data_IF_041408706801
#
_entry.id   IF_041408706801
#
_cell.length_a   1.000
_cell.length_b   1.000
_cell.length_c   1.000
_cell.angle_alpha   90.00
_cell.angle_beta   90.00
_cell.angle_gamma   90.00
#
_symmetry.space_group_name_H-M   'P 1'
#
loop_
_entity.id
_entity.type
_entity.pdbx_description
1 polymer ?
#
# COMPACT_ATOMS: atom_id res chain seq x y z
N UNK A 1 1.53 3.87 -4.11
CA UNK A 1 1.89 4.90 -3.26
C UNK A 1 2.76 5.10 -2.66
N UNK A 2 3.81 5.82 -2.36
CA UNK A 2 4.71 5.65 -1.78
C UNK A 2 4.38 6.32 0.32
N UNK A 3 4.99 5.14 0.99
CA UNK A 3 4.94 5.40 2.61
C UNK A 3 6.19 5.95 2.97
N UNK A 4 6.43 6.68 3.56
CA UNK A 4 7.91 6.92 4.28
C UNK A 4 7.66 5.72 5.88
N UNK A 5 8.82 4.89 5.56
CA UNK A 5 9.47 3.53 6.62
C UNK A 5 9.68 4.37 7.70
N UNK A 6 10.50 5.83 7.66
CA UNK A 6 10.69 6.22 9.31
C UNK A 6 9.56 6.63 10.06
N UNK A 7 9.63 6.45 11.84
CA UNK A 7 8.36 6.61 12.64
C UNK A 7 8.21 7.91 12.49
N UNK A 8 9.07 8.70 12.44
CA UNK A 8 9.26 10.41 12.88
C UNK A 8 8.25 10.85 11.80
N UNK A 9 7.75 9.94 10.58
CA UNK A 9 6.55 10.62 9.37
C UNK A 9 5.36 9.63 9.66
N UNK A 10 5.10 9.27 11.34
CA UNK A 10 3.97 8.25 11.58
C UNK A 10 2.56 8.92 10.87
N UNK A 11 2.50 10.35 10.73
CA UNK A 11 1.35 10.72 10.53
C UNK A 11 0.73 10.59 9.14
N UNK A 12 1.85 10.45 8.20
CA UNK A 12 2.13 10.40 6.89
C UNK A 12 1.79 8.59 6.62
N UNK A 13 2.30 8.04 7.49
CA UNK A 13 2.37 6.72 7.49
C UNK A 13 0.16 6.18 7.54
N UNK A 14 0.11 6.95 8.34
CA UNK A 14 -1.43 6.95 8.54
C UNK A 14 -2.02 7.01 6.99
N UNK A 15 -2.15 8.52 7.36
CA UNK A 15 -2.34 9.16 5.78
C UNK A 15 -2.19 8.27 4.50
N UNK A 16 -1.31 7.52 4.58
CA UNK A 16 -0.92 6.65 3.39
C UNK A 16 -1.76 5.56 3.50
N UNK A 17 -1.59 4.51 4.69
CA UNK A 17 -3.00 3.60 4.66
C UNK A 17 -4.09 3.42 4.63
N UNK A 18 -4.76 4.83 5.18
CA UNK A 18 -5.88 5.01 4.93
C UNK A 18 -6.49 5.35 3.34
N UNK A 19 -5.31 5.42 2.25
CA UNK A 19 -5.72 5.61 0.85
C UNK A 19 -5.52 4.59 0.02
N UNK A 20 -4.39 3.72 0.41
CA UNK A 20 -4.06 2.62 -0.32
C UNK A 20 -5.01 1.35 0.23
N UNK A 21 -5.81 0.68 -1.04
CA UNK A 21 -6.46 -0.51 -0.52
C UNK A 21 -5.65 -1.73 0.13
N UNK A 22 -4.22 -1.74 -0.26
CA UNK A 22 -3.21 -3.10 0.40
C UNK A 22 -1.95 -2.60 0.46
N UNK A 23 -1.37 -2.91 0.75
CA UNK A 23 -0.17 -3.13 1.62
C UNK A 23 1.28 -4.58 1.32
N UNK A 24 2.37 -3.86 0.71
CA UNK A 24 3.67 -4.88 0.79
C UNK A 24 4.58 -4.35 1.96
N UNK A 25 4.61 -5.16 3.11
CA UNK A 25 5.24 -4.89 4.09
C UNK A 25 6.78 -5.41 3.93
N UNK A 26 7.85 -4.44 3.49
CA UNK A 26 9.47 -4.93 3.24
C UNK A 26 9.91 -5.24 4.53
N UNK A 27 10.48 -6.24 4.62
CA UNK A 27 11.59 -6.89 5.36
C UNK A 27 12.98 -6.97 5.35
N UNK A 28 13.76 -6.67 6.03
CA UNK A 28 15.26 -6.57 5.93
C UNK A 28 15.40 -8.38 6.07
N UNK A 29 15.90 -9.05 5.44
CA UNK A 29 16.06 -10.80 5.43
C UNK A 29 17.45 -10.61 6.63
N UNK A 30 18.58 -10.16 7.36
CA UNK A 30 19.23 -9.92 7.53
C UNK A 30 18.57 -9.31 9.56
N UNK A 31 17.84 -8.12 9.15
CA UNK A 31 17.43 -7.60 10.54
C UNK A 31 16.05 -8.49 11.28
N UNK A 32 15.19 -8.42 10.19
CA UNK A 32 13.81 -9.22 10.47
C UNK A 32 13.16 -8.07 10.88
N UNK A 33 12.64 -7.92 11.89
CA UNK A 33 11.14 -7.34 12.29
C UNK A 33 11.81 -6.34 12.94
N UNK A 34 12.12 -5.09 12.64
CA UNK A 34 12.08 -4.13 13.61
C UNK A 34 11.46 -3.47 14.60
N UNK A 35 11.48 -2.29 15.31
CA UNK A 35 10.70 -1.49 16.20
C UNK A 35 10.07 -0.72 15.11
N UNK A 36 10.66 -0.04 13.87
CA UNK A 36 10.08 0.35 12.92
C UNK A 36 8.71 -0.47 12.90
N UNK A 37 9.25 -1.15 11.81
CA UNK A 37 8.09 -2.31 11.30
C UNK A 37 6.87 -2.62 12.13
N UNK A 38 7.55 -2.65 13.79
CA UNK A 38 6.21 -3.12 14.40
C UNK A 38 4.80 -1.92 14.81
N UNK A 39 5.68 -0.49 14.39
CA UNK A 39 4.54 0.38 14.82
C UNK A 39 3.66 0.92 13.36
N UNK A 40 4.39 0.59 12.37
CA UNK A 40 3.82 0.82 11.05
C UNK A 40 3.14 -0.25 10.81
N UNK A 41 2.70 -1.68 11.12
CA UNK A 41 2.33 -2.98 11.53
C UNK A 41 0.63 -2.61 11.85
N UNK A 42 1.14 -1.96 13.46
CA UNK A 42 0.11 -1.90 14.41
C UNK A 42 -0.84 -0.85 13.67
N UNK A 43 -0.49 -0.02 12.86
CA UNK A 43 -1.67 1.09 12.48
C UNK A 43 -2.00 0.82 11.01
N UNK A 44 -1.17 -0.36 10.30
CA UNK A 44 -2.37 -1.02 9.57
C UNK A 44 -3.45 -2.34 9.93
N UNK A 45 -3.07 -2.52 10.98
CA UNK A 45 -3.51 -3.28 11.57
C UNK A 45 -4.70 -2.40 12.38
N UNK A 46 -4.77 -1.45 12.83
CA UNK A 46 -6.01 -0.34 13.33
C UNK A 46 -7.02 -0.06 11.58
N UNK A 47 -6.58 -0.20 10.86
CA UNK A 47 -7.28 0.50 9.51
C UNK A 47 -7.92 -1.22 8.77
N UNK A 48 -7.23 -2.33 9.34
CA UNK A 48 -7.56 -3.43 8.68
C UNK A 48 -7.45 -3.49 7.00
N UNK A 49 -6.23 -2.83 7.14
CA UNK A 49 -5.02 -2.79 5.74
C UNK A 49 -4.81 -4.61 5.30
N UNK A 50 -5.17 -5.06 4.01
CA UNK A 50 -4.78 -6.18 3.86
C UNK A 50 -3.17 -6.29 3.56
N UNK A 51 -2.55 -7.01 3.61
CA UNK A 51 -0.75 -7.01 3.23
C UNK A 51 -0.64 -8.11 3.14
N UNK A 52 1.07 -8.40 2.32
CA UNK A 52 1.41 -8.94 2.35
C UNK A 52 3.10 -8.94 2.48
N UNK A 53 4.04 -9.20 2.86
CA UNK A 53 5.35 -9.53 3.28
C UNK A 53 6.42 -9.93 2.28
N UNK A 54 7.46 -9.11 2.36
CA UNK A 54 8.33 -9.32 0.88
C UNK A 54 9.73 -9.05 2.06
N UNK A 55 10.15 -10.42 2.24
CA UNK A 55 11.74 -10.13 2.86
C UNK A 55 13.07 -10.39 1.79
N UNK A 56 13.32 -9.09 2.03
CA UNK A 56 14.55 -8.36 0.72
C UNK A 56 15.87 -8.35 1.38
N UNK A 57 16.62 -8.17 0.46
CA UNK A 57 17.72 -8.55 0.81
C UNK A 57 18.64 -9.79 1.16
N UNK A 58 18.57 -10.66 0.59
CA UNK A 58 18.48 -12.51 0.94
C UNK A 58 19.94 -12.31 0.66
N UNK A 59 20.41 -11.17 -0.05
CA UNK A 59 21.91 -11.66 -1.30
C UNK A 59 22.99 -10.88 -0.31
N UNK A 60 22.49 -10.64 1.28
CA UNK A 60 23.23 -9.97 2.07
C UNK A 60 24.24 -10.96 3.26
N UNK A 61 25.36 -11.56 3.82
CA UNK A 61 25.62 -12.09 4.74
C UNK A 61 24.91 -11.81 6.23
N UNK A 62 24.71 -13.04 7.27
CA UNK A 62 23.39 -13.27 7.88
C UNK A 62 22.13 -12.99 7.43
N UNK A 63 21.53 -12.44 6.18
CA UNK A 63 20.25 -12.89 6.22
C UNK A 63 19.52 -14.44 5.94
N UNK A 64 18.56 -14.08 6.81
CA UNK A 64 17.96 -15.73 7.18
C UNK A 64 16.66 -15.21 7.15
N UNK A 65 16.20 -16.09 6.15
CA UNK A 65 14.53 -16.05 5.51
C UNK A 65 13.74 -16.14 6.75
N UNK A 66 13.72 -18.37 7.29
CA UNK A 66 13.10 -18.68 8.01
C UNK A 66 13.16 -17.59 9.96
N UNK A 67 14.23 -17.09 10.05
CA UNK A 67 14.76 -16.38 11.61
C UNK A 67 13.44 -14.82 11.41
N UNK A 68 13.30 -14.27 9.84
CA UNK A 68 11.91 -13.24 9.81
C UNK A 68 10.72 -13.76 10.17
N UNK A 69 10.51 -14.92 9.19
CA UNK A 69 9.18 -15.75 9.52
C UNK A 69 8.64 -16.12 10.85
N UNK A 70 9.68 -16.17 11.84
CA UNK A 70 9.63 -16.47 12.99
C UNK A 70 9.42 -15.49 13.54
N UNK A 71 9.90 -14.17 13.41
CA UNK A 71 9.66 -13.12 14.00
C UNK A 71 8.39 -12.03 13.86
N UNK A 72 8.12 -12.69 12.50
CA UNK A 72 6.76 -12.02 12.24
C UNK A 72 5.54 -13.13 12.66
N UNK A 73 5.65 -14.09 13.29
CA UNK A 73 4.73 -14.79 14.26
C UNK A 73 5.04 -13.81 15.50
N UNK A 74 6.39 -13.99 16.43
CA UNK A 74 6.56 -13.64 17.31
C UNK A 74 6.48 -12.13 17.80
N UNK A 75 6.43 -11.69 16.82
CA UNK A 75 6.50 -10.30 17.30
C UNK A 75 5.39 -8.98 16.83
N UNK A 76 4.61 -9.51 15.78
CA UNK A 76 3.06 -9.03 14.88
C UNK A 76 2.17 -9.68 15.47
N UNK A 77 2.37 -10.82 16.15
CA UNK A 77 1.28 -11.68 16.00
C UNK A 77 0.35 -11.93 15.26
N UNK A 78 1.11 -12.05 13.62
CA UNK A 78 0.45 -12.93 12.67
C UNK A 78 1.06 -13.82 11.94
N UNK A 79 -0.35 -14.42 11.33
CA UNK A 79 0.30 -15.55 10.74
C UNK A 79 1.24 -15.91 8.95
N UNK A 80 1.98 -16.04 8.75
CA UNK A 80 2.48 -15.78 7.87
C UNK A 80 2.48 -17.04 6.66
N UNK A 81 1.67 -16.75 6.23
CA UNK A 81 1.64 -17.89 4.96
C UNK A 81 3.04 -17.66 4.25
N UNK A 82 3.75 -18.61 4.23
CA UNK A 82 5.07 -18.75 3.05
C UNK A 82 4.79 -19.38 1.76
N UNK A 83 4.26 -18.54 1.01
CA UNK A 83 4.55 -19.16 -0.30
C UNK A 83 5.40 -19.21 -1.47
N UNK A 84 6.84 -18.76 -0.87
CA UNK A 84 7.91 -18.67 -1.62
C UNK A 84 9.14 -19.43 -0.63
N UNK A 85 9.47 -20.29 -1.01
CA UNK A 85 11.49 -20.83 -0.69
C UNK A 85 12.79 -19.95 -1.39
N UNK A 86 13.30 -19.35 -0.55
CA UNK A 86 14.97 -19.05 -1.19
C UNK A 86 15.55 -20.24 -1.59
N UNK A 87 16.11 -19.56 -2.53
CA UNK A 87 17.47 -20.74 -3.45
C UNK A 87 18.44 -20.49 -2.72
N UNK A 88 19.59 -20.72 -2.08
CA UNK A 88 20.69 -20.45 -1.63
C UNK A 88 20.56 -19.04 -0.89
N UNK A 89 21.38 -19.04 -0.17
CA UNK A 89 21.94 -17.47 0.79
C UNK A 89 23.02 -16.66 0.29
N UNK A 90 22.78 -15.61 0.93
CA UNK A 90 23.54 -14.29 0.72
C UNK A 90 24.25 -14.48 -0.82
N UNK A 91 25.26 -14.82 -1.26
CA UNK A 91 26.02 -14.65 -2.18
C UNK A 91 25.48 -15.54 -2.93
N UNK A 92 25.13 -16.83 -2.35
CA UNK A 92 25.02 -17.77 -3.37
C UNK A 92 23.13 -17.91 -3.60
N UNK A 93 22.58 -17.05 -3.27
CA UNK A 93 20.91 -16.78 -3.64
C UNK A 93 20.84 -16.32 -5.19
N UNK A 94 20.18 -17.55 -5.37
CA UNK A 94 20.03 -17.70 -7.13
C UNK A 94 18.68 -17.33 -7.76
N UNK A 95 17.21 -17.75 -7.02
CA UNK A 95 15.91 -17.74 -6.90
C UNK A 95 15.00 -17.96 -5.87
N UNK A 96 13.83 -18.51 -6.09
CA UNK A 96 13.05 -18.61 -5.21
C UNK A 96 12.29 -19.81 -5.92
N UNK A 97 11.70 -21.05 -5.01
CA UNK A 97 10.87 -21.66 -5.19
C UNK A 97 9.64 -21.33 -4.76
N UNK A 98 8.52 -21.28 -6.02
CA UNK A 98 7.12 -20.97 -5.77
C UNK A 98 6.25 -22.19 -5.35
N UNK A 99 5.61 -21.74 -4.17
CA UNK A 99 4.93 -23.20 -3.67
C UNK A 99 3.90 -23.25 -4.17
N UNK A 100 3.41 -22.34 -4.57
CA UNK A 100 1.66 -22.56 -5.43
C UNK A 100 1.88 -23.17 -6.94
N UNK A 101 3.01 -22.68 -7.74
CA UNK A 101 2.88 -23.10 -9.13
C UNK A 101 3.92 -24.69 -8.76
N UNK A 102 4.51 -25.01 -7.58
CA UNK A 102 5.75 -26.17 -6.99
C UNK A 102 6.51 -26.09 -8.06
N UNK A 103 7.48 -24.49 -8.34
CA UNK A 103 8.29 -24.65 -9.18
C UNK A 103 9.52 -23.80 -8.95
N UNK A 104 10.68 -23.92 -9.40
CA UNK A 104 11.76 -23.04 -8.86
C UNK A 104 11.72 -22.04 -10.21
N UNK A 105 12.19 -21.06 -9.60
CA UNK A 105 12.21 -19.52 -10.59
C UNK A 105 13.98 -19.09 -10.54
N UNK A 106 15.04 -19.45 -11.16
CA UNK A 106 16.09 -19.13 -11.34
C UNK A 106 16.74 -18.21 -11.88
N UNK A 107 17.14 -16.88 -11.62
CA UNK A 107 17.17 -15.81 -12.19
C UNK A 107 19.01 -16.09 -12.78
N UNK A 108 19.12 -15.91 -14.48
CA UNK A 108 20.85 -15.84 -14.62
C UNK A 108 21.26 -14.17 -14.31
N UNK A 109 22.49 -14.44 -14.07
CA UNK A 109 23.55 -13.30 -13.04
C UNK A 109 23.23 -12.45 -14.25
N UNK A 110 23.39 -12.79 -15.58
CA UNK A 110 23.80 -11.16 -16.77
C UNK A 110 23.35 -10.76 -17.39
N UNK A 111 21.74 -10.84 -16.56
CA UNK A 111 21.04 -9.62 -17.18
C UNK A 111 19.87 -9.26 -16.50
N UNK A 112 20.05 -8.47 -15.41
CA UNK A 112 19.32 -7.26 -14.79
C UNK A 112 17.52 -8.02 -14.16
N UNK A 113 17.63 -8.87 -13.96
CA UNK A 113 16.73 -10.01 -13.68
C UNK A 113 15.93 -10.68 -14.87
N UNK A 114 15.97 -10.00 -15.95
CA UNK A 114 15.66 -9.98 -17.53
C UNK A 114 15.09 -11.58 -17.67
N UNK A 115 16.05 -12.49 -17.77
CA UNK A 115 16.03 -13.66 -17.71
C UNK A 115 15.79 -14.95 -16.86
N UNK A 116 15.04 -15.40 -16.66
CA UNK A 116 14.61 -16.58 -15.73
C UNK A 116 13.87 -17.73 -16.51
N UNK A 117 14.52 -18.90 -15.32
CA UNK A 117 13.86 -20.37 -16.08
C UNK A 117 13.30 -20.87 -14.96
N UNK A 118 12.14 -21.27 -15.34
CA UNK A 118 11.46 -22.03 -14.52
C UNK A 118 11.57 -23.32 -14.69
N UNK A 119 11.65 -24.54 -13.62
CA UNK A 119 12.40 -25.53 -13.76
C UNK A 119 11.72 -26.50 -12.23
N UNK A 120 12.31 -27.75 -12.27
CA UNK A 120 12.06 -28.52 -11.02
C UNK A 120 12.88 -28.09 -9.98
N UNK A 121 12.04 -28.23 -8.87
CA UNK A 121 12.15 -28.04 -7.27
C UNK A 121 14.38 -28.44 -7.10
N UNK A 122 15.14 -27.59 -6.66
CA UNK A 122 16.53 -28.13 -6.69
C UNK A 122 16.42 -29.74 -5.68
N UNK A 123 16.99 -30.70 -5.27
CA UNK A 123 16.79 -32.07 -4.53
C UNK A 123 16.96 -31.66 -3.36
N UNK A 124 17.82 -30.62 -3.09
CA UNK A 124 18.47 -30.31 -1.68
C UNK A 124 17.07 -29.50 -1.00
N UNK A 125 16.45 -29.43 -1.72
CA UNK A 125 15.25 -27.92 -1.11
C UNK A 125 13.92 -28.93 -1.27
N UNK A 126 13.58 -30.35 -2.06
CA UNK A 126 12.42 -30.85 -2.14
C UNK A 126 11.74 -31.31 -0.99
N UNK A 127 12.25 -31.79 0.12
CA UNK A 127 11.29 -31.79 1.26
C UNK A 127 11.22 -30.67 2.03
N UNK A 128 11.99 -29.71 1.94
CA UNK A 128 11.55 -28.78 2.62
C UNK A 128 10.06 -27.93 2.13
N UNK A 129 10.02 -27.85 0.94
CA UNK A 129 9.30 -27.43 -0.56
C UNK A 129 8.13 -28.60 0.21
N UNK A 130 7.99 -29.52 0.27
CA UNK A 130 7.11 -30.26 0.49
C UNK A 130 6.46 -30.02 1.32
N UNK A 131 7.13 -30.13 2.58
CA UNK A 131 6.89 -29.46 3.78
C UNK A 131 5.84 -28.86 4.28
N UNK A 132 6.85 -27.29 3.74
CA UNK A 132 5.78 -26.25 3.60
C UNK A 132 4.72 -25.79 2.67
N UNK A 133 4.45 -26.74 1.42
CA UNK A 133 3.82 -26.52 0.71
C UNK A 133 2.20 -27.48 1.36
N UNK A 134 2.69 -28.37 2.00
CA UNK A 134 0.96 -28.82 2.78
C UNK A 134 0.84 -28.03 3.68
N UNK A 135 1.61 -27.19 4.36
CA UNK A 135 1.27 -25.86 5.59
C UNK A 135 0.46 -25.02 4.90
N UNK A 136 1.02 -24.86 3.66
CA UNK A 136 0.29 -23.70 2.67
C UNK A 136 -1.06 -24.22 2.26
N UNK A 137 -1.31 -25.31 1.68
CA UNK A 137 -2.37 -26.16 1.64
C UNK A 137 -3.67 -26.17 2.48
N UNK A 138 -3.03 -26.85 3.48
CA UNK A 138 -3.62 -26.82 4.99
C UNK A 138 -4.52 -26.37 4.86
N UNK A 139 -3.34 -24.65 5.52
CA UNK A 139 -3.97 -23.65 5.60
C UNK A 139 -4.77 -22.43 4.85
N UNK A 140 -4.49 -22.53 3.70
CA UNK A 140 -5.61 -21.95 2.86
C UNK A 140 -7.16 -22.51 2.49
N UNK A 141 -7.19 -23.75 2.00
CA UNK A 141 -8.36 -24.58 2.06
C UNK A 141 -9.16 -23.96 3.07
N UNK A 142 -8.90 -23.78 4.40
CA UNK A 142 -9.77 -23.34 5.61
C UNK A 142 -10.31 -22.02 5.07
N UNK A 143 -10.26 -21.34 4.21
CA UNK A 143 -10.93 -19.95 3.58
C UNK A 143 -11.86 -20.19 3.17
N UNK A 144 -12.38 -21.28 2.47
CA UNK A 144 -13.41 -21.67 1.33
C UNK A 144 -13.95 -23.27 1.63
N UNK A 145 -14.89 -23.41 2.09
CA UNK A 145 -15.63 -24.49 2.67
C UNK A 145 -15.55 -25.80 1.52
N UNK A 146 -16.09 -25.48 0.06
CA UNK A 146 -16.32 -26.19 -1.09
C UNK A 146 -14.37 -26.96 -1.44
N UNK A 147 -13.80 -26.35 -1.07
CA UNK A 147 -12.48 -26.29 -1.35
C UNK A 147 -11.77 -27.67 -0.29
N UNK A 148 -11.89 -26.80 0.62
CA UNK A 148 -11.65 -27.92 2.19
C UNK A 148 -12.34 -29.17 2.00
N UNK A 149 -13.82 -29.25 2.04
CA UNK A 149 -14.64 -30.28 1.73
C UNK A 149 -13.70 -31.18 0.50
N UNK A 150 -13.72 -30.72 -0.63
CA UNK A 150 -12.92 -31.24 -1.50
C UNK A 150 -11.54 -32.13 -1.11
N UNK A 151 -10.73 -31.06 -0.77
CA UNK A 151 -9.50 -31.45 0.52
C UNK A 151 -9.16 -32.59 1.18
N UNK A 152 -10.18 -32.53 1.89
CA UNK A 152 -10.77 -33.54 3.15
C UNK A 152 -10.96 -34.91 2.54
N UNK A 153 -12.12 -35.17 1.20
CA UNK A 153 -12.12 -36.41 0.24
C UNK A 153 -10.74 -36.61 -0.71
N UNK A 154 -9.67 -35.86 -0.16
CA UNK A 154 -8.35 -36.83 -1.23
C UNK A 154 -8.17 -35.51 -2.37
N UNK A 155 -8.76 -34.76 -2.61
CA UNK A 155 -8.45 -34.03 -4.05
C UNK A 155 -7.86 -32.64 -3.52
N UNK A 156 -6.24 -32.68 -4.22
CA UNK A 156 -6.04 -31.45 -4.51
C UNK A 156 -6.58 -30.54 -4.90
N UNK A 157 -6.02 -29.37 -4.07
CA UNK A 157 -6.64 -27.69 -5.16
C UNK A 157 -6.11 -27.58 -6.35
N UNK A 158 -6.44 -27.33 -7.48
CA UNK A 158 -5.66 -26.58 -8.25
C UNK A 158 -5.15 -25.67 -7.71
N UNK A 159 -3.98 -24.73 -8.86
CA UNK A 159 -3.30 -23.28 -8.81
C UNK A 159 -4.65 -22.27 -8.49
N UNK A 160 -5.03 -22.39 -9.23
CA UNK A 160 -6.51 -21.43 -9.29
C UNK A 160 -7.11 -21.40 -7.87
N UNK A 161 -7.71 -22.18 -7.76
CA UNK A 161 -8.47 -22.51 -5.86
C UNK A 161 -7.60 -21.83 -5.19
N UNK A 162 -5.58 -22.43 -5.09
CA UNK A 162 -5.36 -21.88 -4.14
C UNK A 162 -4.96 -20.75 -4.12
N UNK A 163 -4.66 -20.03 -5.16
CA UNK A 163 -4.56 -18.68 -5.62
C UNK A 163 -5.73 -17.96 -4.89
N UNK A 164 -6.98 -18.26 -5.24
CA UNK A 164 -8.18 -17.49 -5.04
C UNK A 164 -8.65 -18.15 -3.54
N UNK A 165 -8.01 -18.63 -2.92
CA UNK A 165 -8.21 -18.57 -1.46
C UNK A 165 -7.30 -18.04 -0.76
N UNK A 166 -6.17 -17.90 -1.11
CA UNK A 166 -4.92 -17.09 -0.63
C UNK A 166 -5.63 -15.78 -1.02
N UNK A 167 -6.02 -15.18 -2.19
CA UNK A 167 -6.65 -14.06 -1.80
C UNK A 167 -7.58 -13.62 -0.84
N UNK A 168 -8.70 -14.24 -0.73
CA UNK A 168 -9.65 -14.30 0.46
C UNK A 168 -8.95 -14.22 1.27
N UNK A 169 -7.76 -15.28 1.77
CA UNK A 169 -7.39 -15.21 3.19
C UNK A 169 -6.45 -14.04 3.45
N UNK A 170 -5.92 -13.47 2.08
CA UNK A 170 -5.16 -12.18 2.16
C UNK A 170 -6.02 -10.88 2.50
N UNK A 171 -7.46 -10.69 1.86
CA UNK A 171 -8.45 -9.55 1.84
C UNK A 171 -8.98 -9.78 3.68
N UNK A 172 -8.88 -10.87 3.87
CA UNK A 172 -9.83 -11.05 5.14
C UNK A 172 -8.71 -10.62 6.64
N UNK A 173 -7.50 -11.07 6.12
CA UNK A 173 -6.41 -10.68 7.05
C UNK A 173 -6.44 -12.20 7.79
N UNK A 174 -6.97 -13.12 7.70
CA UNK A 174 -6.37 -14.44 8.26
C UNK A 174 -4.81 -14.93 8.59
N UNK A 175 -4.36 -14.06 7.10
CA UNK A 175 -2.90 -14.64 7.64
C UNK A 175 -2.31 -13.24 6.34
N UNK A 176 -0.64 -13.42 6.41
CA UNK A 176 0.19 -12.72 5.13
C UNK A 176 0.88 -13.25 4.34
N UNK A 177 0.49 -13.42 2.84
CA UNK A 177 1.45 -14.05 2.22
C UNK A 177 2.66 -13.53 2.49
N UNK A 178 3.81 -14.47 2.15
CA UNK A 178 5.24 -13.98 2.65
C UNK A 178 6.04 -14.61 1.36
N UNK A 179 6.59 -13.49 0.14
CA UNK A 179 7.69 -13.71 -0.64
C UNK A 179 9.07 -13.39 -0.09
N UNK A 180 9.60 -13.62 -1.12
CA UNK A 180 10.99 -13.53 -0.66
C UNK A 180 11.82 -12.94 -2.04
N UNK A 181 13.23 -12.26 -1.78
CA UNK A 181 13.91 -12.25 -3.21
C UNK A 181 15.20 -10.85 -2.45
N UNK A 182 15.90 -10.58 -3.21
CA UNK A 182 17.09 -9.14 -3.83
C UNK A 182 16.49 -8.33 -4.12
N UNK A 183 16.07 -7.07 -4.13
CA UNK A 183 15.58 -6.49 -4.98
C UNK A 183 17.50 -5.66 -5.62
N UNK A 184 17.68 -5.59 -4.78
CA UNK A 184 19.49 -5.08 -5.09
C UNK A 184 20.14 -5.78 -6.26
N UNK A 185 19.69 -7.27 -6.72
CA UNK A 185 20.05 -8.22 -7.41
C UNK A 185 18.64 -8.63 -8.54
N UNK A 186 17.98 -7.66 -8.41
CA UNK A 186 16.52 -8.02 -9.41
C UNK A 186 16.27 -9.72 -9.47
N UNK A 187 16.24 -9.94 -8.38
CA UNK A 187 15.64 -11.64 -8.11
C UNK A 187 14.60 -11.28 -7.22
N UNK A 188 13.21 -12.17 -7.16
CA UNK A 188 12.28 -12.00 -7.09
C UNK A 188 11.17 -10.94 -6.80
N UNK A 189 11.76 -9.71 -7.40
CA UNK A 189 10.39 -8.44 -7.49
C UNK A 189 9.68 -8.78 -8.50
N UNK A 190 9.60 -9.33 -9.56
CA UNK A 190 9.10 -9.76 -10.73
C UNK A 190 7.85 -10.74 -10.23
N UNK A 191 7.77 -11.89 -8.99
CA UNK A 191 6.54 -12.62 -8.61
C UNK A 191 6.04 -11.69 -7.61
N UNK A 192 6.69 -10.33 -7.09
CA UNK A 192 6.34 -9.76 -5.99
C UNK A 192 5.07 -8.99 -6.48
N UNK A 193 5.04 -8.52 -7.87
CA UNK A 193 3.97 -7.87 -8.76
C UNK A 193 3.64 -8.74 -9.10
N UNK A 194 3.88 -10.37 -9.29
CA UNK A 194 2.54 -10.60 -9.97
C UNK A 194 1.73 -11.22 -8.58
N UNK A 195 2.13 -11.60 -7.49
CA UNK A 195 1.19 -11.13 -6.24
C UNK A 195 0.82 -10.26 -5.49
N UNK A 196 0.94 -9.07 -5.82
CA UNK A 196 0.26 -7.59 -6.08
C UNK A 196 -1.47 -7.97 -6.75
N UNK A 197 -1.21 -8.25 -7.69
CA UNK A 197 -2.42 -8.50 -8.76
C UNK A 197 -3.45 -9.58 -8.31
N UNK A 198 -2.74 -10.71 -7.90
CA UNK A 198 -3.35 -11.77 -7.78
C UNK A 198 -3.85 -11.81 -6.05
N UNK A 199 -3.38 -11.60 -5.13
CA UNK A 199 -3.71 -11.22 -3.68
C UNK A 199 -3.79 -10.20 -2.81
N UNK A 200 -3.25 -9.10 -3.49
CA UNK A 200 -3.89 -7.78 -2.69
C UNK A 200 -5.50 -7.38 -2.97
N UNK A 201 -6.13 -6.88 -2.39
CA UNK A 201 -7.47 -5.81 -2.87
C UNK A 201 -7.51 -4.86 -4.06
N UNK A 202 -8.26 -5.05 -4.94
CA UNK A 202 -9.14 -4.13 -5.68
C UNK A 202 -9.89 -3.01 -4.91
N UNK A 203 -10.10 -1.46 -5.65
CA UNK A 203 -10.86 -0.93 -4.68
C UNK A 203 -12.49 -1.11 -4.65
N UNK A 204 -12.71 -2.43 -5.32
CA UNK A 204 -14.21 -3.24 -4.97
C UNK A 204 -14.06 -3.87 -3.82
N UNK A 205 -12.62 -4.08 -3.54
CA UNK A 205 -12.89 -5.48 -2.56
C UNK A 205 -12.73 -4.89 -1.13
N UNK A 206 -12.63 -3.55 -0.62
CA UNK A 206 -12.15 -3.18 0.10
C UNK A 206 -13.85 -2.70 0.71
N UNK A 207 -13.79 -2.24 1.97
CA UNK A 207 -15.11 -1.81 2.45
C UNK A 207 -15.66 -0.14 1.94
N UNK A 208 -16.45 0.42 2.41
CA UNK A 208 -17.04 1.45 1.60
C UNK A 208 -16.65 2.53 2.82
N UNK A 209 -16.40 3.62 1.92
CA UNK A 209 -15.09 4.88 3.23
C UNK A 209 -16.44 5.33 3.83
N UNK A 210 -16.07 5.58 5.01
CA UNK A 210 -16.83 6.17 5.97
C UNK A 210 -16.74 7.80 6.06
N UNK A 211 -17.92 8.47 6.72
CA UNK A 211 -17.63 9.80 7.02
C UNK A 211 -18.96 10.11 7.55
N UNK A 212 -18.84 11.63 7.63
CA UNK A 212 -19.76 12.28 8.54
C UNK A 212 -20.77 13.14 7.41
N UNK A 213 -22.00 13.49 7.82
CA UNK A 213 -22.59 14.89 6.92
C UNK A 213 -22.72 15.68 7.72
N UNK A 214 -22.34 16.92 6.35
CA UNK A 214 -21.69 18.25 7.00
C UNK A 214 -23.39 18.73 7.68
N UNK A 215 -24.40 18.48 7.80
CA UNK A 215 -25.69 19.08 8.40
C UNK A 215 -25.68 18.64 9.72
N UNK A 216 -25.69 17.34 10.14
CA UNK A 216 -26.19 16.92 11.38
C UNK A 216 -25.31 16.11 12.06
N UNK A 217 -24.06 15.47 11.49
CA UNK A 217 -22.94 14.68 12.07
C UNK A 217 -23.37 13.22 11.77
N UNK A 218 -24.57 13.06 10.61
CA UNK A 218 -24.65 11.67 10.96
C UNK A 218 -23.75 10.65 10.22
N UNK A 219 -23.56 9.45 9.97
CA UNK A 219 -22.71 8.60 9.71
C UNK A 219 -23.09 8.18 8.02
N UNK A 220 -22.36 8.40 7.35
CA UNK A 220 -22.07 8.46 5.92
C UNK A 220 -21.31 7.24 5.33
N UNK A 221 -22.15 6.58 4.11
CA UNK A 221 -20.69 5.56 3.96
C UNK A 221 -21.05 6.16 2.09
N UNK A 222 -19.49 5.88 1.22
CA UNK A 222 -19.74 5.81 0.17
C UNK A 222 -18.71 4.64 -0.63
N UNK A 223 -19.78 3.70 -1.20
CA UNK A 223 -19.59 2.74 -2.08
C UNK A 223 -18.48 2.76 -2.98
N UNK A 224 -17.02 1.99 -3.24
CA UNK A 224 -16.77 2.43 -4.65
C UNK A 224 -17.36 1.83 -6.16
N UNK A 225 -18.07 3.25 -6.47
CA UNK A 225 -19.01 3.13 -7.23
C UNK A 225 -18.63 3.87 -8.65
N UNK A 226 -19.15 4.18 -9.41
CA UNK A 226 -18.64 5.40 -10.45
C UNK A 226 -20.52 6.46 -10.47
N UNK A 227 -21.00 5.79 -9.98
CA UNK A 227 -22.74 6.29 -10.06
C UNK A 227 -22.88 6.71 -8.77
N UNK A 228 -22.19 6.44 -7.96
CA UNK A 228 -22.28 6.92 -6.29
C UNK A 228 -21.78 8.69 -6.59
N UNK A 229 -22.66 9.47 -5.34
CA UNK A 229 -21.82 11.13 -5.61
C UNK A 229 -20.10 11.07 -5.14
N UNK A 230 -19.68 12.18 -6.42
CA UNK A 230 -18.23 12.20 -5.86
C UNK A 230 -17.66 12.33 -4.36
N UNK A 231 -16.80 11.39 -4.10
CA UNK A 231 -16.00 11.66 -2.97
C UNK A 231 -14.59 11.43 -3.15
N UNK A 232 -13.67 12.27 -3.10
CA UNK A 232 -11.86 11.95 -2.62
C UNK A 232 -11.19 12.64 -1.44
N UNK A 233 -10.38 12.67 -1.08
CA UNK A 233 -9.39 12.93 -0.46
C UNK A 233 -8.33 13.21 -0.48
N UNK A 234 -7.81 14.38 -0.59
CA UNK A 234 -6.48 15.25 -0.35
C UNK A 234 -5.28 14.53 0.18
N UNK A 235 -4.67 13.56 -0.21
CA UNK A 235 -3.83 12.99 1.25
C UNK A 235 -2.42 13.39 0.57
N UNK A 236 -1.65 14.53 0.05
CA UNK A 236 -0.40 14.80 -0.35
C UNK A 236 -0.41 15.85 -1.28
N UNK A 237 0.39 17.40 -0.55
CA UNK A 237 0.40 18.47 -1.53
C UNK A 237 1.74 18.40 -1.96
N UNK A 238 2.21 18.79 -3.31
CA UNK A 238 3.63 18.81 -3.60
C UNK A 238 3.50 19.90 -4.49
N UNK A 239 4.72 20.84 -4.05
CA UNK A 239 4.57 22.36 -5.53
C UNK A 239 5.84 21.53 -6.34
N UNK A 240 5.08 21.41 -7.78
CA UNK A 240 5.98 21.03 -8.60
C UNK A 240 6.78 22.58 -9.51
N UNK A 241 8.04 22.26 -10.01
CA UNK A 241 8.55 23.81 -10.36
C UNK A 241 7.93 24.11 -11.62
N UNK A 242 7.17 23.09 -12.77
CA UNK A 242 6.29 23.45 -14.01
C UNK A 242 5.35 23.80 -13.87
N UNK A 243 4.31 22.94 -12.99
CA UNK A 243 2.98 22.87 -12.67
C UNK A 243 2.51 23.88 -11.87
N UNK A 244 3.19 24.30 -10.66
CA UNK A 244 2.89 24.45 -9.49
C UNK A 244 2.44 23.88 -8.45
N UNK A 245 1.40 23.89 -7.64
CA UNK A 245 0.85 23.19 -6.78
C UNK A 245 -0.28 22.14 -7.42
N UNK A 246 0.40 21.04 -6.35
CA UNK A 246 -0.08 19.44 -7.21
C UNK A 246 -1.12 19.11 -6.07
N UNK A 247 -2.02 18.91 -5.70
CA UNK A 247 -2.94 17.71 -4.39
C UNK A 247 -3.25 16.70 -5.71
N UNK A 248 -2.78 15.91 -4.72
CA UNK A 248 -2.69 14.57 -5.13
C UNK A 248 -3.94 13.97 -4.24
N UNK A 249 -5.43 13.48 -4.51
CA UNK A 249 -6.66 13.02 -4.11
C UNK A 249 -6.76 11.68 -4.64
N UNK A 250 -6.99 10.66 -3.65
CA UNK A 250 -8.06 9.56 -3.89
C UNK A 250 -9.18 9.62 -4.08
N UNK A 251 -9.67 9.14 -5.00
CA UNK A 251 -11.50 9.01 -5.21
C UNK A 251 -11.68 7.59 -5.07
N UNK A 252 -12.97 7.93 -4.18
CA UNK A 252 -13.20 7.07 -3.13
C UNK A 252 -14.82 6.61 -4.32
N UNK A 253 -15.23 7.43 -4.86
CA UNK A 253 -16.79 7.37 -5.26
C UNK A 253 -17.25 8.44 -6.16
N UNK A 254 -18.03 8.06 -7.19
CA UNK A 254 -18.51 8.78 -8.09
C UNK A 254 -17.23 8.86 -9.25
N UNK A 255 -17.42 10.29 -10.01
CA UNK A 255 -16.32 10.36 -11.06
C UNK A 255 -16.40 11.92 -10.96
N UNK A 256 -15.22 12.31 -11.82
CA UNK A 256 -14.53 13.81 -11.56
C UNK A 256 -14.43 14.34 -13.02
N UNK A 257 -14.35 15.46 -13.59
CA UNK A 257 -14.44 15.72 -14.71
C UNK A 257 -13.94 17.23 -14.63
N UNK A 258 -12.68 17.23 -15.68
CA UNK A 258 -12.29 18.42 -15.89
C UNK A 258 -13.32 19.39 -15.84
N UNK A 259 -13.01 20.64 -15.46
CA UNK A 259 -13.90 21.96 -15.25
C UNK A 259 -15.25 21.72 -14.60
N UNK A 260 -15.59 20.83 -13.55
CA UNK A 260 -16.26 21.04 -12.40
C UNK A 260 -15.93 21.77 -11.39
N UNK A 261 -17.11 21.59 -10.54
CA UNK A 261 -17.27 22.47 -9.42
C UNK A 261 -17.42 21.28 -7.84
N UNK A 262 -16.71 20.95 -7.27
CA UNK A 262 -17.05 20.38 -6.30
C UNK A 262 -16.79 21.23 -4.60
N UNK A 263 -16.92 20.43 -4.08
CA UNK A 263 -17.21 21.18 -2.28
C UNK A 263 -15.92 20.28 -1.48
N UNK A 264 -14.67 21.56 -1.21
CA UNK A 264 -14.38 21.11 -0.14
C UNK A 264 -15.17 21.41 0.76
N UNK A 265 -15.34 19.99 1.88
CA UNK A 265 -16.30 20.17 2.69
C UNK A 265 -16.18 20.16 4.16
N UNK A 266 -14.45 19.62 4.31
CA UNK A 266 -13.87 20.54 5.78
C UNK A 266 -13.77 22.10 5.76
N UNK A 267 -13.39 22.73 4.39
CA UNK A 267 -13.47 24.11 4.77
C UNK A 267 -14.73 25.17 4.32
N UNK A 268 -15.55 24.01 3.94
CA UNK A 268 -16.60 24.32 3.54
C UNK A 268 -16.97 25.71 2.34
N UNK A 269 -15.89 25.26 1.11
CA UNK A 269 -15.85 26.50 0.05
C UNK A 269 -16.37 25.47 -1.35
N UNK A 270 -16.01 26.41 -2.24
CA UNK A 270 -16.15 25.19 -3.54
C UNK A 270 -14.92 25.65 -4.36
N UNK A 271 -14.38 24.85 -5.03
CA UNK A 271 -13.31 24.79 -5.42
C UNK A 271 -13.56 23.92 -7.02
N UNK A 272 -12.91 24.93 -8.26
CA UNK A 272 -12.70 24.84 -9.41
C UNK A 272 -11.91 23.78 -9.82
N UNK A 273 -11.94 22.62 -10.31
CA UNK A 273 -11.22 21.39 -11.20
C UNK A 273 -10.67 22.27 -12.71
N UNK A 274 -9.53 22.58 -12.32
CA UNK A 274 -8.90 22.89 -13.82
C UNK A 274 -8.02 21.22 -13.86
N UNK A 275 -7.57 21.55 -14.08
CA UNK A 275 -6.24 20.16 -15.27
C UNK A 275 -6.47 19.05 -14.03
N UNK A 276 -6.30 18.05 -14.00
CA UNK A 276 -6.16 17.03 -13.77
C UNK A 276 -4.63 15.92 -14.48
N UNK A 277 -3.65 15.18 -13.51
CA UNK A 277 -2.53 14.78 -13.73
C UNK A 277 -2.62 13.27 -13.09
N UNK A 278 -2.28 12.44 -14.05
CA UNK A 278 -1.87 11.33 -13.99
C UNK A 278 -0.53 10.66 -13.60
N UNK A 279 0.20 10.57 -12.39
CA UNK A 279 1.58 10.57 -12.20
C UNK A 279 2.40 8.95 -12.78
N UNK A 280 3.19 9.29 -14.04
CA UNK A 280 3.88 7.71 -14.53
C UNK A 280 5.18 7.71 -13.63
N UNK A 281 6.23 6.75 -14.06
CA UNK A 281 7.10 6.77 -13.48
C UNK A 281 8.21 7.67 -14.42
N UNK A 282 8.02 8.49 -15.53
CA UNK A 282 8.91 9.37 -15.93
C UNK A 282 8.10 9.89 -16.99
N UNK A 283 6.73 10.14 -16.57
CA UNK A 283 6.18 10.89 -17.30
C UNK A 283 4.61 11.68 -16.68
N UNK A 284 4.12 12.61 -17.13
CA UNK A 284 2.50 13.38 -16.80
C UNK A 284 1.58 12.94 -17.99
N UNK A 285 0.31 12.20 -17.90
CA UNK A 285 -0.14 12.29 -18.38
C UNK A 285 -2.05 13.20 -18.10
N UNK A 286 -2.21 13.97 -19.00
CA UNK A 286 -3.23 15.05 -18.58
C UNK A 286 -4.31 14.29 -19.13
N UNK A 287 -5.41 14.35 -18.11
CA UNK A 287 -6.78 13.28 -18.19
C UNK A 287 -7.77 14.15 -17.91
N UNK A 288 -8.74 14.32 -18.60
CA UNK A 288 -10.35 14.90 -18.12
C UNK A 288 -11.25 14.30 -17.45
N UNK A 289 -10.99 12.91 -17.37
CA UNK A 289 -12.45 12.80 -16.26
C UNK A 289 -11.32 11.34 -15.91
N UNK A 290 -11.97 11.27 -14.33
CA UNK A 290 -11.29 10.17 -13.31
C UNK A 290 -12.23 9.41 -12.77
N UNK A 291 -12.02 8.11 -12.39
CA UNK A 291 -13.69 7.54 -11.38
C UNK A 291 -12.97 7.29 -10.04
N UNK A 292 -14.05 6.22 -9.42
CA UNK A 292 -13.82 5.59 -8.32
C UNK A 292 -12.77 4.91 -7.84
N UNK A 293 -11.95 5.25 -6.91
CA UNK A 293 -10.67 4.31 -7.03
C UNK A 293 -9.81 4.60 -7.40
N UNK A 294 -9.86 5.63 -8.17
CA UNK A 294 -8.11 6.60 -8.83
C UNK A 294 -7.86 7.32 -7.78
N UNK A 295 -6.25 7.52 -8.34
CA UNK A 295 -5.39 8.01 -7.72
C UNK A 295 -4.74 9.40 -8.04
N UNK A 296 -5.09 10.67 -8.43
CA UNK A 296 -4.84 11.72 -9.03
C UNK A 296 -4.26 12.97 -8.81
N UNK A 297 -3.75 13.50 -9.78
CA UNK A 297 -3.10 15.16 -9.40
C UNK A 297 -3.99 15.81 -9.78
N UNK A 298 -4.57 16.77 -8.72
CA UNK A 298 -5.50 18.41 -9.06
C UNK A 298 -4.34 19.56 -9.68
N UNK A 299 -4.42 20.29 -10.19
CA UNK A 299 -2.80 21.32 -10.77
C UNK A 299 -3.99 22.57 -10.29
N UNK A 300 -3.40 23.14 -9.24
CA UNK A 300 -3.55 24.91 -8.86
C UNK A 300 -5.15 24.97 -7.86
N UNK A 301 -5.05 24.10 -6.80
CA UNK A 301 -6.04 23.93 -5.86
C UNK A 301 -5.26 25.23 -4.79
N UNK A 302 -5.19 26.01 -4.38
CA UNK A 302 -4.23 26.70 -3.42
C UNK A 302 -4.91 27.27 -2.02
N UNK A 303 -6.22 26.46 -2.08
CA UNK A 303 -7.25 26.61 -0.34
C UNK A 303 -7.19 24.92 -0.01
N UNK A 304 -6.76 24.12 -0.45
CA UNK A 304 -6.99 22.63 0.15
C UNK A 304 -5.73 22.60 0.27
N UNK A 305 -5.59 21.60 1.91
CA UNK A 305 -4.77 21.42 2.71
C UNK A 305 -5.17 19.38 2.96
N UNK A 306 -3.80 19.13 2.92
CA UNK A 306 -3.57 17.71 3.40
C UNK A 306 -4.36 17.09 4.16
N UNK A 307 -5.16 16.11 3.92
CA UNK A 307 -6.44 15.41 4.50
C UNK A 307 -8.24 16.51 4.44
N UNK A 308 -8.08 17.20 3.39
CA UNK A 308 -9.59 17.69 3.13
C UNK A 308 -10.20 17.09 2.56
N UNK A 309 -11.39 17.24 2.60
CA UNK A 309 -12.30 16.06 1.48
C UNK A 309 -13.25 16.89 0.36
N UNK A 310 -12.85 16.53 -0.72
CA UNK A 310 -13.17 17.01 -1.72
C UNK A 310 -14.91 15.95 -2.14
N UNK A 311 -15.79 16.21 -2.45
CA UNK A 311 -17.34 16.07 -2.59
C UNK A 311 -18.53 16.74 -3.47
N UNK A 312 -19.31 15.99 -3.92
CA UNK A 312 -20.59 16.90 -4.41
C UNK A 312 -20.77 17.83 -3.68
N UNK A 313 -21.66 18.76 -3.94
CA UNK A 313 -21.98 20.10 -3.85
C UNK A 313 -23.13 19.12 -3.25
N UNK A 314 -24.38 18.79 -4.11
CA UNK A 314 -25.87 18.28 -3.73
C UNK A 314 -25.64 17.24 -2.53
N UNK A 315 -24.70 16.36 -2.53
CA UNK A 315 -24.78 15.22 -1.30
C UNK A 315 -23.20 15.37 -0.41
N UNK A 316 -23.17 16.21 0.60
CA UNK A 316 -21.94 16.68 0.25
C UNK A 316 -21.60 15.60 1.94
N UNK A 317 -19.93 15.25 2.16
CA UNK A 317 -19.49 14.63 3.16
C UNK A 317 -18.22 14.92 3.47
N UNK A 318 -18.27 14.70 4.92
CA UNK A 318 -16.47 14.55 5.19
C UNK A 318 -15.97 13.31 5.33
N UNK A 319 -14.96 12.72 4.63
CA UNK A 319 -14.15 11.99 4.99
C UNK A 319 -13.70 11.64 6.68
N UNK A 320 -13.34 10.73 7.03
CA UNK A 320 -12.95 10.44 8.51
C UNK A 320 -11.50 11.54 8.48
N UNK A 321 -12.14 12.77 9.04
CA UNK A 321 -10.98 13.23 9.93
C UNK A 321 -9.19 12.93 10.31
N UNK A 322 -8.31 12.91 9.84
CA UNK A 322 -7.10 12.67 10.34
C UNK A 322 -7.15 13.28 12.10
N UNK A 323 -6.71 12.38 12.73
CA UNK A 323 -6.35 13.46 14.09
C UNK A 323 -5.16 13.62 14.07
N UNK A 324 -4.98 14.50 14.34
CA UNK A 324 -3.69 15.27 14.55
C UNK A 324 -3.35 15.48 15.77
N UNK A 325 -2.18 14.81 16.55
CA UNK A 325 -1.61 15.22 17.85
C UNK A 325 -1.22 16.61 17.74
N UNK A 326 -0.89 16.96 18.98
CA UNK A 326 -0.70 18.59 19.38
C UNK A 326 0.96 18.33 19.08
N UNK A 327 1.82 19.22 18.78
CA UNK A 327 3.14 19.49 18.61
C UNK A 327 3.24 19.19 20.28
N UNK A 328 4.79 18.55 19.82
CA UNK A 328 4.96 17.94 21.16
C UNK A 328 6.12 18.33 21.38
N UNK A 329 6.82 19.45 20.59
CA UNK A 329 8.11 20.53 20.26
C UNK A 329 8.00 21.62 19.70
N UNK A 330 8.17 22.30 20.28
CA UNK A 330 8.69 24.29 19.74
C UNK A 330 9.76 24.74 19.21
N UNK A 331 9.93 25.41 18.41
CA UNK A 331 11.46 25.58 17.80
C UNK A 331 11.44 27.18 17.28
N UNK A 332 11.95 27.84 18.22
CA UNK A 332 11.72 29.40 17.46
C UNK A 332 13.04 30.03 16.34
N UNK A 333 12.34 30.45 15.27
CA UNK A 333 12.89 31.00 14.20
C UNK A 333 13.18 32.47 13.97
N UNK A 334 14.09 32.51 13.60
CA UNK A 334 14.01 34.10 13.63
C UNK A 334 14.88 34.43 12.25
N UNK A 335 14.17 35.60 11.61
CA UNK A 335 15.20 35.93 10.23
C UNK A 335 16.13 36.64 10.10
N UNK A 336 17.44 36.32 9.84
CA UNK A 336 18.75 37.54 10.09
C UNK A 336 18.03 38.85 9.55
N UNK A 337 17.65 38.69 7.83
CA UNK A 337 16.88 40.09 7.23
C UNK A 337 15.67 40.59 7.21
N UNK A 338 15.66 41.60 7.56
CA UNK A 338 14.13 41.65 7.10
C UNK A 338 13.44 41.32 5.73
N UNK A 339 14.24 41.21 4.68
CA UNK A 339 14.07 40.49 3.57
C UNK A 339 13.72 39.21 3.51
N UNK A 340 14.15 38.24 4.31
CA UNK A 340 14.00 36.77 5.17
C UNK A 340 12.85 36.63 5.80
N UNK A 341 12.34 37.77 6.38
CA UNK A 341 10.94 37.89 7.44
C UNK A 341 9.88 37.86 6.68
N UNK A 342 9.91 38.32 5.30
CA UNK A 342 8.46 38.29 4.20
C UNK A 342 8.81 36.89 3.21
N UNK A 343 10.06 36.42 3.39
CA UNK A 343 10.10 34.88 2.51
C UNK A 343 9.71 33.97 3.71
N UNK A 344 10.00 34.38 4.64
CA UNK A 344 9.67 32.93 5.69
C UNK A 344 8.62 32.85 5.94
N UNK A 345 7.08 34.12 6.11
CA UNK A 345 6.14 33.69 5.87
C UNK A 345 5.40 33.07 4.89
N UNK A 346 5.79 33.45 3.41
CA UNK A 346 5.95 33.37 2.59
C UNK A 346 6.03 31.49 2.49
N UNK A 347 7.07 30.85 3.21
CA UNK A 347 7.55 29.57 3.35
C UNK A 347 6.70 28.74 4.34
N UNK A 348 6.64 28.90 5.38
CA UNK A 348 6.03 28.66 6.72
C UNK A 348 4.75 28.43 5.41
N UNK A 349 4.05 29.47 5.78
CA UNK A 349 2.70 29.02 5.36
C UNK A 349 2.68 27.56 3.98
N UNK A 350 3.72 27.72 2.74
CA UNK A 350 3.49 26.36 2.06
C UNK A 350 3.74 24.73 2.83
N UNK A 351 5.24 25.32 3.83
CA UNK A 351 5.20 24.02 4.73
C UNK A 351 3.79 23.79 5.45
N UNK A 352 3.02 24.81 5.91
CA UNK A 352 1.83 24.15 6.74
C UNK A 352 0.74 23.93 6.01
N UNK A 353 0.95 23.73 4.51
CA UNK A 353 -0.12 23.56 3.11
C UNK A 353 0.64 21.53 3.24
N UNK A 354 1.81 21.42 3.06
CA UNK A 354 1.94 20.59 2.47
C UNK A 354 1.98 19.30 3.80
N UNK A 355 2.15 19.58 5.42
CA UNK A 355 2.29 19.72 6.80
C UNK A 355 1.02 20.00 8.02
N UNK A 356 0.14 19.84 7.84
CA UNK A 356 -0.72 19.77 8.57
C UNK A 356 -0.39 19.68 10.33
N UNK A 357 0.62 18.76 10.12
CA UNK A 357 1.22 18.56 11.44
C UNK A 357 2.69 19.59 12.23
N UNK A 358 3.05 20.39 11.22
CA UNK A 358 4.05 21.48 11.01
C UNK A 358 3.67 22.67 12.01
#
# INVERSE_FOLDING_TARGET
IDTPGHVDFTIEVERSLKVLDGAVVVFDGVAGVEPQSETVWRQADKYNVPRMCFVNKLDRTGANFFMTIDMITDRLGAYPLVIQLPIGSENSFKGIVDLVSNKAIIWKEEKLGALFSIQDIPEDLVNQSKKYRDKLIEKVVEENDQIMESYLNGKEPSIEEIKKCIRLGTIKGSFVPVLTGSAFKNKGVQPLLDAVVNYLPSPKDVESVKGISLSDETELSRKCDDNEPFSALAFKIMTDPFVGSLTFARIYSGTISSKDSVLNSTSNRKEFIGRMLLMHANNREEIKVAHSGDVIALVGLKQVTTGETLCDINNPIILEKMDFPDPVIEVAVEPKTKIDHEKMGTALGRLAQEDPSF
#
